data_IF_048043835845
#
_entry.id   IF_048043835845
#
_cell.length_a   1.000
_cell.length_b   1.000
_cell.length_c   1.000
_cell.angle_alpha   90.00
_cell.angle_beta   90.00
_cell.angle_gamma   90.00
#
_symmetry.space_group_name_H-M   'P 1'
#
loop_
_entity.id
_entity.type
_entity.pdbx_description
1 polymer ?
#
# COMPACT_ATOMS: atom_id res chain seq x y z
N UNK A 1 5.47 3.99 5.43
CA UNK A 1 5.57 4.57 4.08
C UNK A 1 5.36 3.44 2.82
N UNK A 2 4.13 3.70 1.56
CA UNK A 2 4.04 2.79 0.70
C UNK A 2 4.95 3.58 -0.24
N UNK A 3 5.06 2.52 -1.40
CA UNK A 3 5.61 3.11 -2.61
C UNK A 3 5.11 2.54 -3.70
N UNK A 4 5.04 3.53 -4.42
CA UNK A 4 4.13 3.47 -5.44
C UNK A 4 4.81 3.17 -6.95
N UNK A 5 5.53 2.04 -7.69
CA UNK A 5 6.63 2.76 -8.64
C UNK A 5 6.34 1.64 -10.15
N UNK A 6 6.54 3.13 -10.80
CA UNK A 6 5.68 2.94 -12.36
C UNK A 6 7.21 2.81 -13.72
N UNK A 7 7.65 3.49 -13.10
CA UNK A 7 8.71 4.23 -14.06
C UNK A 7 10.22 4.52 -13.56
N UNK A 8 10.82 3.57 -12.96
CA UNK A 8 12.22 3.79 -12.88
C UNK A 8 13.09 4.32 -13.94
N UNK A 9 13.11 4.69 -15.22
CA UNK A 9 13.70 5.66 -16.02
C UNK A 9 13.95 6.96 -15.59
N UNK A 10 13.66 7.28 -14.68
CA UNK A 10 13.86 9.03 -14.03
C UNK A 10 14.71 8.79 -12.97
N UNK A 11 14.09 8.23 -11.70
CA UNK A 11 15.04 8.13 -10.96
C UNK A 11 14.84 6.41 -9.82
N UNK A 12 16.12 6.03 -9.65
CA UNK A 12 16.40 4.52 -9.11
C UNK A 12 16.04 4.49 -7.95
N UNK A 13 15.55 3.53 -7.53
CA UNK A 13 14.80 3.02 -6.58
C UNK A 13 16.03 3.62 -5.04
N UNK A 14 17.32 3.53 -5.50
CA UNK A 14 18.38 3.38 -4.58
C UNK A 14 18.36 5.28 -4.02
N UNK A 15 18.31 5.91 -5.31
CA UNK A 15 18.37 7.71 -5.30
C UNK A 15 17.24 7.78 -4.29
N UNK A 16 16.15 7.20 -4.31
CA UNK A 16 14.88 7.89 -3.61
C UNK A 16 15.08 7.58 -2.15
N UNK A 17 15.49 6.36 -2.15
CA UNK A 17 15.91 6.16 -0.34
C UNK A 17 17.16 6.90 0.00
N UNK A 18 17.69 7.75 -0.76
CA UNK A 18 18.66 8.21 -0.02
C UNK A 18 18.37 10.04 0.16
N UNK A 19 17.11 10.11 -1.05
CA UNK A 19 16.48 11.45 -0.95
C UNK A 19 15.15 11.17 0.82
N UNK A 20 15.04 10.27 0.65
CA UNK A 20 13.63 10.17 1.97
C UNK A 20 15.20 10.39 2.94
N UNK A 21 16.34 9.49 2.99
CA UNK A 21 17.26 9.73 4.06
C UNK A 21 17.69 11.27 4.42
N UNK A 22 17.87 11.74 3.31
CA UNK A 22 18.36 13.31 3.50
C UNK A 22 17.25 14.33 3.47
N UNK A 23 15.79 13.91 3.50
CA UNK A 23 14.94 14.76 4.10
C UNK A 23 14.53 14.47 5.56
N UNK A 24 14.87 13.22 5.80
CA UNK A 24 14.95 12.75 7.51
C UNK A 24 15.59 13.20 8.55
N UNK A 25 16.52 13.37 7.81
CA UNK A 25 17.57 13.93 8.40
C UNK A 25 17.73 15.16 9.09
N UNK A 26 17.19 16.10 8.04
CA UNK A 26 16.56 17.71 7.84
C UNK A 26 15.41 17.13 9.28
N UNK A 27 14.57 16.46 9.24
CA UNK A 27 13.58 16.64 9.93
C UNK A 27 13.55 15.60 11.52
N UNK A 28 15.33 15.40 12.12
CA UNK A 28 15.47 14.25 12.68
C UNK A 28 14.94 13.40 12.76
N UNK A 29 14.00 12.64 11.71
CA UNK A 29 13.80 11.40 12.25
C UNK A 29 14.58 10.14 11.43
N UNK A 30 14.05 9.46 12.05
CA UNK A 30 15.27 8.11 12.01
C UNK A 30 13.65 6.98 11.26
N UNK A 31 13.75 6.69 9.73
CA UNK A 31 13.35 5.97 8.08
C UNK A 31 13.97 4.44 9.01
N UNK A 32 12.74 3.75 9.21
CA UNK A 32 12.91 2.39 9.52
C UNK A 32 13.06 1.10 7.76
N UNK A 33 14.07 0.79 7.12
CA UNK A 33 13.72 0.68 6.10
C UNK A 33 12.78 -0.58 6.44
N UNK A 34 13.50 -1.54 6.66
CA UNK A 34 12.75 -3.12 7.25
C UNK A 34 11.00 -2.73 7.49
N UNK A 35 10.43 -1.55 7.41
CA UNK A 35 9.12 -1.12 7.54
C UNK A 35 8.38 -0.84 6.23
N UNK A 36 9.11 -0.23 5.55
CA UNK A 36 8.86 -0.02 4.23
C UNK A 36 8.62 -1.34 3.41
N UNK A 37 7.37 -0.92 2.84
CA UNK A 37 6.21 -1.64 1.73
C UNK A 37 6.27 -1.39 0.45
N UNK A 38 6.76 -2.20 -0.85
CA UNK A 38 6.50 -1.69 -2.32
C UNK A 38 5.40 -2.01 -2.97
N UNK A 39 5.05 -1.47 -3.77
CA UNK A 39 3.85 -2.04 -4.83
C UNK A 39 5.12 -1.66 -6.03
N UNK A 40 5.36 -2.56 -6.83
CA UNK A 40 6.09 -2.61 -8.32
C UNK A 40 4.89 -2.72 -9.36
N UNK A 41 4.64 -1.57 -9.94
CA UNK A 41 3.67 -1.56 -11.08
C UNK A 41 4.53 -1.62 -12.63
N UNK A 42 5.59 -3.10 -12.80
CA UNK A 42 5.79 -3.43 -14.01
C UNK A 42 5.56 -4.55 -13.93
N UNK A 43 5.29 -4.91 -15.55
CA UNK A 43 4.80 -6.69 -15.88
C UNK A 43 5.96 -7.19 -16.71
N UNK A 44 7.42 -6.63 -16.52
CA UNK A 44 8.53 -7.08 -17.08
C UNK A 44 9.09 -7.34 -16.05
N UNK A 45 9.07 -8.89 -15.45
CA UNK A 45 9.68 -9.83 -14.77
C UNK A 45 11.25 -9.85 -14.76
N UNK A 46 12.05 -9.30 -15.78
CA UNK A 46 13.38 -9.45 -15.12
C UNK A 46 13.74 -7.57 -14.83
N UNK A 47 12.57 -6.83 -15.02
CA UNK A 47 12.83 -5.04 -13.90
C UNK A 47 12.45 -5.45 -13.02
N UNK A 48 11.75 -6.14 -13.09
CA UNK A 48 10.62 -7.11 -11.11
C UNK A 48 11.91 -7.53 -10.53
N UNK A 49 12.83 -8.26 -10.79
CA UNK A 49 13.52 -9.32 -10.24
C UNK A 49 14.70 -8.00 -10.03
N UNK A 50 15.13 -7.59 -10.94
CA UNK A 50 16.64 -6.71 -10.90
C UNK A 50 16.31 -5.29 -9.53
N UNK A 51 15.01 -4.55 -9.48
CA UNK A 51 14.26 -4.31 -8.90
C UNK A 51 14.08 -5.05 -7.29
N UNK A 52 13.91 -5.65 -7.11
CA UNK A 52 13.65 -6.73 -5.91
C UNK A 52 15.34 -6.26 -5.47
N UNK A 53 16.59 -6.92 -6.42
CA UNK A 53 18.03 -7.28 -5.55
C UNK A 53 18.00 -6.32 -5.57
N UNK A 54 17.78 -4.55 -5.81
CA UNK A 54 18.74 -3.29 -5.73
C UNK A 54 17.90 -2.95 -4.48
N UNK A 55 16.54 -3.31 -4.02
CA UNK A 55 16.26 -2.86 -3.06
C UNK A 55 15.84 -3.26 -1.72
N UNK A 56 15.97 -2.56 -0.35
CA UNK A 56 16.11 -2.95 1.00
C UNK A 56 14.76 -3.44 1.66
N UNK A 57 13.66 -2.93 0.51
CA UNK A 57 12.34 -2.92 0.84
C UNK A 57 11.53 -4.36 0.10
N UNK A 58 10.51 -4.45 1.79
CA UNK A 58 9.66 -6.02 0.94
C UNK A 58 8.78 -5.63 -0.10
N UNK A 59 8.75 -6.07 -1.02
CA UNK A 59 7.90 -6.21 -1.86
C UNK A 59 7.13 -7.72 -1.95
N UNK A 60 5.30 -6.14 -1.94
CA UNK A 60 4.24 -7.57 -1.71
C UNK A 60 3.72 -7.57 -3.25
N UNK A 61 3.19 -8.92 -3.01
CA UNK A 61 3.01 -8.94 -5.03
C UNK A 61 1.24 -8.60 -5.20
N UNK A 62 0.21 -8.44 -3.91
CA UNK A 62 -1.09 -8.71 -4.09
C UNK A 62 -1.76 -7.67 -3.43
N UNK A 63 -1.63 -7.27 -2.10
CA UNK A 63 -2.23 -6.33 -1.43
C UNK A 63 -1.83 -5.54 -0.26
N UNK A 64 -1.59 -4.60 0.11
CA UNK A 64 -1.33 -4.04 1.12
C UNK A 64 -2.26 -3.49 1.72
N UNK A 65 -2.29 -3.20 3.25
CA UNK A 65 -3.25 -2.94 4.31
C UNK A 65 -2.96 -1.02 4.55
N UNK A 66 -3.22 0.03 4.21
CA UNK A 66 -2.96 1.11 4.89
C UNK A 66 -4.03 1.70 5.17
N UNK A 67 -4.26 2.30 5.94
CA UNK A 67 -5.00 3.16 6.86
C UNK A 67 -6.78 2.06 6.80
N UNK A 68 -6.59 0.84 7.00
CA UNK A 68 -8.01 0.47 6.82
C UNK A 68 -8.12 -0.05 5.34
N UNK A 69 -7.49 0.12 4.59
CA UNK A 69 -7.46 0.27 3.13
C UNK A 69 -6.94 -1.01 2.32
N UNK A 70 -7.32 -2.26 1.81
CA UNK A 70 -6.75 -3.16 1.37
C UNK A 70 -5.94 -2.33 -0.52
N UNK A 71 -5.06 -1.98 -0.54
CA UNK A 71 -4.55 -1.17 -1.66
C UNK A 71 -4.17 -2.27 -2.76
N UNK A 72 -4.56 -2.52 -4.62
CA UNK A 72 -3.75 -3.58 -4.74
C UNK A 72 -3.04 -2.80 -5.95
N UNK A 73 -2.21 -3.98 -6.33
CA UNK A 73 -1.85 -3.30 -7.54
C UNK A 73 -2.40 -3.21 -8.56
N UNK A 74 -3.51 -3.88 -9.24
CA UNK A 74 -4.44 -3.22 -9.92
C UNK A 74 -5.78 -2.25 -9.26
N UNK A 75 -5.71 -1.08 -9.96
CA UNK A 75 -7.11 0.18 -9.35
C UNK A 75 -8.43 -0.74 -9.63
N UNK A 76 -8.72 -1.49 -10.54
CA UNK A 76 -9.92 -1.90 -10.61
C UNK A 76 -10.19 -3.06 -9.31
N UNK A 77 -9.31 -3.37 -8.72
CA UNK A 77 -9.75 -4.34 -7.63
C UNK A 77 -9.92 -3.82 -6.47
N UNK A 78 -9.64 -2.20 -6.46
CA UNK A 78 -9.89 -1.77 -5.11
C UNK A 78 -11.25 -1.50 -4.70
N UNK A 79 -12.53 -1.64 -5.67
CA UNK A 79 -13.37 -1.97 -5.44
C UNK A 79 -14.44 -2.91 -4.87
N UNK A 80 -13.58 -3.92 -5.08
CA UNK A 80 -14.10 -5.33 -4.85
C UNK A 80 -13.60 -5.74 -3.29
N UNK A 81 -12.14 -5.31 -3.50
CA UNK A 81 -11.01 -5.65 -2.17
C UNK A 81 -11.53 -4.79 -0.79
N UNK A 82 -12.33 -3.67 -1.03
CA UNK A 82 -12.39 -2.63 -0.14
C UNK A 82 -14.38 -2.95 0.36
N UNK A 83 -14.85 -1.89 -1.11
CA UNK A 83 -16.10 -1.41 -0.93
C UNK A 83 -17.59 -2.29 -0.66
N UNK A 84 -17.29 -3.73 -1.31
CA UNK A 84 -17.83 -4.85 -1.39
C UNK A 84 -18.08 -5.47 -0.05
N UNK A 85 -16.86 -5.36 1.01
CA UNK A 85 -17.00 -5.44 2.09
C UNK A 85 -17.35 -5.00 3.05
N UNK A 86 -16.99 -3.79 2.79
CA UNK A 86 -17.79 -2.59 3.65
C UNK A 86 -19.17 -2.33 3.77
N UNK A 87 -19.94 -2.35 2.15
CA UNK A 87 -21.43 -2.42 1.78
C UNK A 87 -21.71 -3.48 2.87
N UNK A 88 -21.57 -5.14 2.82
CA UNK A 88 -21.77 -6.11 3.40
C UNK A 88 -21.74 -5.66 5.16
N UNK A 89 -20.80 -5.45 5.61
CA UNK A 89 -20.86 -5.03 7.04
C UNK A 89 -21.89 -4.26 7.25
N UNK A 90 -21.95 -3.09 6.46
CA UNK A 90 -22.89 -1.86 6.90
C UNK A 90 -24.61 -2.69 7.23
N UNK A 91 -24.69 -3.31 5.92
CA UNK A 91 -26.14 -4.19 5.47
C UNK A 91 -26.43 -4.76 7.14
N UNK A 92 -25.20 -5.91 7.39
CA UNK A 92 -25.46 -6.76 8.34
C UNK A 92 -25.42 -6.15 9.78
N UNK A 93 -24.80 -4.98 9.93
CA UNK A 93 -25.37 -4.15 10.82
C UNK A 93 -26.42 -3.52 11.04
N UNK A 94 -27.23 -2.76 9.70
CA UNK A 94 -28.34 -2.07 9.74
C UNK A 94 -29.41 -3.14 10.29
N UNK A 95 -29.15 -4.49 9.23
CA UNK A 95 -30.35 -5.41 9.66
C UNK A 95 -30.39 -6.25 10.76
N UNK A 96 -29.18 -6.37 11.42
CA UNK A 96 -28.94 -6.96 13.04
C UNK A 96 -28.75 -6.39 14.00
N UNK A 97 -28.53 -4.86 14.49
CA UNK A 97 -27.65 -4.45 15.33
C UNK A 97 -29.17 -3.19 15.25
N UNK A 98 -29.52 -2.84 14.75
CA UNK A 98 -29.49 -1.32 14.56
C UNK A 98 -31.41 -2.07 14.44
N UNK A 99 -32.27 -2.59 14.19
CA UNK A 99 -33.24 -3.19 14.05
C UNK A 99 -34.18 -3.27 14.95
N UNK A 100 -33.59 -3.58 15.98
CA UNK A 100 -33.75 -4.08 17.36
C UNK A 100 -33.15 -2.51 18.96
N UNK A 101 -32.14 -1.65 18.20
CA UNK A 101 -32.87 -0.49 19.23
C UNK A 101 -33.62 0.27 19.37
N UNK A 102 -34.28 0.21 20.72
CA UNK A 102 -35.26 0.99 21.17
C UNK A 102 -35.43 2.34 20.74
N UNK A 103 -36.42 3.12 20.20
CA UNK A 103 -36.44 3.86 19.64
C UNK A 103 -36.81 4.74 21.05
N UNK A 104 -36.66 6.25 21.39
CA UNK A 104 -36.77 6.82 22.32
C UNK A 104 -38.05 7.51 21.75
#
# INVERSE_FOLDING_TARGET
MILYMERFQKIPPTKLLELIREFSKVAAYKINAQKLIAFLYTNNEAIEREIKESIPFTTVPKTIKYLGINLTKEVKNLYTENYRKLMRESEEDTQKKWKNIPCS
#
